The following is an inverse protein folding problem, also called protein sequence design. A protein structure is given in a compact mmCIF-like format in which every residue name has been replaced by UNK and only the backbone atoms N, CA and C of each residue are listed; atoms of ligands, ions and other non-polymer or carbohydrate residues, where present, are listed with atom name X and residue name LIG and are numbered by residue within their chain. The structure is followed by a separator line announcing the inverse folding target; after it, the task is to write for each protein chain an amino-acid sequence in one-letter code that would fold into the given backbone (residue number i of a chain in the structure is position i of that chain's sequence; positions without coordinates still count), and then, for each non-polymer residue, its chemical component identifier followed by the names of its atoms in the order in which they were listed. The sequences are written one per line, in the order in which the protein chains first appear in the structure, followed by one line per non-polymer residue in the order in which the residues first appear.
data_IF_114612475349
#
_entry.id   IF_114612475349
#
_cell.length_a   1.000
_cell.length_b   1.000
_cell.length_c   1.000
_cell.angle_alpha   90.00
_cell.angle_beta   90.00
_cell.angle_gamma   90.00
#
_symmetry.space_group_name_H-M   'P 1'
#
loop_
_entity.id
_entity.type
_entity.pdbx_description
1 polymer ?
#
# COMPACT_ATOMS: atom_id res chain seq x y z
N UNK A 1 -5.11 14.75 -21.13
CA UNK A 1 -5.35 13.33 -20.27
C UNK A 1 -6.81 13.30 -19.88
N UNK A 2 -7.27 11.93 -19.99
CA UNK A 2 -8.59 11.99 -20.30
C UNK A 2 -9.05 11.76 -18.58
N UNK A 3 -9.60 12.50 -18.26
CA UNK A 3 -10.73 12.55 -17.19
C UNK A 3 -11.84 11.17 -17.44
N UNK A 4 -11.42 9.83 -16.39
CA UNK A 4 -12.49 9.11 -16.41
C UNK A 4 -13.72 9.40 -15.74
N UNK A 5 -14.67 9.89 -16.30
CA UNK A 5 -15.97 9.90 -15.45
C UNK A 5 -16.26 9.31 -14.52
N UNK A 6 -16.47 7.92 -14.68
CA UNK A 6 -16.89 6.45 -14.18
C UNK A 6 -16.17 6.29 -13.09
N UNK A 7 -14.62 6.68 -13.10
CA UNK A 7 -14.03 6.41 -12.43
C UNK A 7 -13.69 7.93 -10.97
N UNK A 8 -14.00 8.81 -11.57
CA UNK A 8 -14.71 9.89 -10.53
C UNK A 8 -15.78 9.72 -9.80
N UNK A 9 -16.94 9.26 -10.55
CA UNK A 9 -17.66 8.97 -9.94
C UNK A 9 -18.19 7.82 -9.15
N UNK A 10 -17.43 7.21 -9.22
CA UNK A 10 -17.20 5.54 -7.81
C UNK A 10 -16.32 6.34 -6.80
N UNK A 11 -14.68 6.82 -7.43
CA UNK A 11 -13.57 6.85 -6.17
C UNK A 11 -13.21 8.59 -6.15
N UNK A 12 -13.99 9.27 -6.51
CA UNK A 12 -13.58 10.76 -6.40
C UNK A 12 -14.71 11.25 -5.16
N UNK A 13 -14.51 13.01 -4.88
CA UNK A 13 -13.89 13.64 -6.08
C UNK A 13 -12.39 13.50 -4.83
N UNK A 14 -12.10 12.89 -4.09
CA UNK A 14 -10.87 13.01 -2.63
C UNK A 14 -10.29 11.67 -2.75
N UNK A 15 -9.19 11.71 -2.44
CA UNK A 15 -8.52 10.07 -2.28
C UNK A 15 -7.29 10.59 -1.25
N UNK A 16 -7.25 9.36 -0.01
CA UNK A 16 -6.01 9.64 0.55
C UNK A 16 -5.11 8.81 0.31
N UNK A 17 -3.90 9.25 0.46
CA UNK A 17 -2.36 8.22 -0.25
C UNK A 17 -1.93 8.19 0.94
N UNK A 18 -1.27 7.47 2.00
CA UNK A 18 -0.63 7.34 2.78
C UNK A 18 1.01 6.73 2.54
N UNK A 19 2.30 7.20 2.78
CA UNK A 19 3.52 7.01 1.87
C UNK A 19 3.65 7.60 1.15
N UNK A 20 2.71 8.50 0.40
CA UNK A 20 3.04 9.52 -0.22
C UNK A 20 3.95 10.02 -1.16
N UNK A 21 5.23 10.50 -0.60
CA UNK A 21 6.62 10.84 -0.34
C UNK A 21 7.59 10.09 -1.44
N UNK A 22 7.64 8.78 -1.48
CA UNK A 22 8.21 8.21 -2.56
C UNK A 22 7.54 6.87 -3.21
N UNK A 23 8.22 6.34 -3.61
CA UNK A 23 7.70 5.07 -4.09
C UNK A 23 6.44 4.43 -4.66
N UNK A 24 5.76 3.47 -4.59
CA UNK A 24 4.92 3.34 -4.87
C UNK A 24 3.41 4.17 -4.07
N UNK A 25 3.45 4.61 -3.61
CA UNK A 25 2.77 5.63 -2.91
C UNK A 25 2.68 7.25 -3.51
N UNK A 26 3.85 7.34 -4.07
CA UNK A 26 3.87 9.22 -4.96
C UNK A 26 3.36 8.59 -6.14
N UNK A 27 3.56 7.15 -6.83
CA UNK A 27 2.93 7.08 -7.95
C UNK A 27 1.59 7.04 -7.82
N UNK A 28 0.66 6.41 -6.49
CA UNK A 28 -0.51 6.51 -6.43
C UNK A 28 -1.04 8.06 -6.57
N UNK A 29 -0.42 8.71 -5.91
CA UNK A 29 -0.46 10.15 -6.31
C UNK A 29 -0.81 10.89 -7.20
N UNK A 30 0.46 10.94 -8.05
CA UNK A 30 0.34 11.11 -9.43
C UNK A 30 -0.52 10.90 -10.14
N UNK A 31 -0.60 9.11 -10.33
CA UNK A 31 -1.79 8.89 -11.11
C UNK A 31 -2.96 9.18 -10.53
N UNK A 32 -3.62 9.18 -9.57
CA UNK A 32 -4.76 9.93 -8.96
C UNK A 32 -4.88 10.83 -9.22
N UNK A 33 -4.23 12.11 -9.41
CA UNK A 33 -3.99 13.47 -9.60
C UNK A 33 -4.23 13.31 -11.20
N UNK A 34 -3.33 12.65 -12.03
CA UNK A 34 -3.80 12.73 -12.96
C UNK A 34 -5.05 12.29 -13.70
N UNK A 35 -5.88 11.59 -12.70
CA UNK A 35 -7.71 11.19 -12.99
C UNK A 35 -8.52 11.75 -12.85
N UNK A 36 -7.43 13.43 -12.08
CA UNK A 36 -8.42 14.42 -12.05
C UNK A 36 -9.22 14.41 -9.82
N UNK A 37 -8.72 13.48 -9.46
CA UNK A 37 -8.82 13.80 -7.99
C UNK A 37 -8.15 14.43 -7.16
N UNK A 38 -8.36 15.16 -6.01
CA UNK A 38 -7.88 15.71 -4.94
C UNK A 38 -7.42 14.91 -4.08
N UNK A 39 -6.01 14.90 -3.48
CA UNK A 39 -5.50 14.48 -2.59
C UNK A 39 -5.17 14.81 -1.32
N UNK A 40 -5.70 14.23 -0.19
CA UNK A 40 -4.86 13.83 0.97
C UNK A 40 -3.75 13.12 1.18
N UNK A 41 -2.33 13.72 1.13
CA UNK A 41 -1.23 13.13 1.05
C UNK A 41 -0.54 12.69 2.28
N UNK A 42 -0.29 11.75 3.04
CA UNK A 42 0.45 11.42 4.34
C UNK A 42 1.86 10.93 4.14
N UNK A 43 2.94 11.77 5.10
CA UNK A 43 3.89 10.62 4.91
C UNK A 43 4.26 11.54 6.30
N UNK A 44 6.09 11.32 6.58
CA UNK A 44 7.21 11.62 7.60
C UNK A 44 7.43 13.20 7.34
N UNK A 45 7.97 13.36 5.78
CA UNK A 45 8.73 14.29 5.27
C UNK A 45 7.84 15.14 4.61
N UNK A 46 7.92 16.41 5.76
CA UNK A 46 7.01 17.22 5.11
C UNK A 46 7.58 18.48 4.17
N UNK A 47 8.62 18.56 3.86
CA UNK A 47 9.24 19.33 2.60
C UNK A 47 8.87 18.77 1.80
N UNK A 48 8.89 17.07 1.61
CA UNK A 48 8.37 16.83 0.13
C UNK A 48 6.77 16.71 0.14
N UNK A 49 6.27 16.74 0.84
CA UNK A 49 5.05 16.96 0.89
C UNK A 49 4.56 18.00 0.61
N UNK A 50 5.01 19.06 0.97
CA UNK A 50 4.95 20.70 0.63
C UNK A 50 5.58 21.03 -0.93
N UNK A 51 6.18 20.30 -1.56
CA UNK A 51 6.61 19.99 -2.79
C UNK A 51 5.56 19.49 -3.85
N UNK A 52 5.35 18.50 -3.17
CA UNK A 52 3.95 17.51 -4.31
C UNK A 52 2.88 18.40 -4.00
N UNK A 53 2.15 19.34 -2.71
CA UNK A 53 1.36 19.92 -2.72
C UNK A 53 1.44 21.56 -3.37
N UNK A 54 2.60 22.23 -3.97
CA UNK A 54 2.90 22.82 -4.89
C UNK A 54 2.94 22.24 -5.86
N UNK A 55 2.98 21.49 -6.66
CA UNK A 55 3.60 20.96 -7.67
C UNK A 55 1.92 20.38 -8.51
N UNK A 56 2.02 19.35 -7.87
CA UNK A 56 0.40 18.31 -8.37
C UNK A 56 -0.51 19.60 -8.55
N UNK A 57 -1.22 20.32 -8.04
CA UNK A 57 -2.22 21.23 -8.21
C UNK A 57 -1.60 22.10 -9.88
N UNK A 58 -0.80 22.33 -9.68
CA UNK A 58 -0.59 23.22 -10.96
C UNK A 58 -0.31 21.95 -12.08
N UNK A 59 0.30 21.11 -12.15
CA UNK A 59 -0.01 20.26 -13.21
C UNK A 59 -1.16 19.70 -13.57
N UNK A 60 -2.44 19.16 -12.84
CA UNK A 60 -3.43 18.56 -12.72
C UNK A 60 -4.72 19.37 -12.53
N UNK A 61 -4.24 20.71 -11.91
CA UNK A 61 -6.27 21.23 -11.99
C UNK A 61 -6.37 20.76 -10.36
N UNK A 62 -5.92 19.85 -9.22
CA UNK A 62 -6.30 19.43 -8.36
C UNK A 62 -6.09 19.77 -6.86
N UNK A 63 -7.19 19.77 -5.96
CA UNK A 63 -6.83 20.12 -4.45
C UNK A 63 -6.01 19.18 -3.85
N UNK A 64 -5.00 19.62 -3.40
CA UNK A 64 -3.98 18.78 -2.22
C UNK A 64 -3.88 19.53 -1.18
N UNK A 65 -4.40 18.44 -0.32
CA UNK A 65 -4.26 18.63 1.65
C UNK A 65 -2.95 17.52 2.05
N UNK A 66 -2.17 17.69 2.89
CA UNK A 66 -0.86 17.27 3.55
C UNK A 66 -1.16 17.05 4.92
N UNK A 67 -0.95 15.59 5.20
CA UNK A 67 -0.44 15.32 6.65
C UNK A 67 0.73 15.01 7.33
N UNK A 68 1.56 16.00 7.65
CA UNK A 68 2.92 15.14 7.93
C UNK A 68 2.38 14.28 9.41
N UNK A 69 2.67 12.92 9.52
CA UNK A 69 2.61 11.95 10.72
C UNK A 69 3.29 11.28 10.24
N UNK A 70 3.66 10.40 11.28
CA UNK A 70 4.32 9.18 11.69
C UNK A 70 3.16 8.11 12.21
N UNK A 71 2.94 7.02 10.88
CA UNK A 71 1.70 6.58 11.22
C UNK A 71 2.12 5.01 12.58
N UNK A 72 3.20 5.13 13.19
CA UNK A 72 3.91 4.18 13.84
C UNK A 72 3.29 5.28 15.58
N UNK A 73 2.73 6.51 15.41
CA UNK A 73 1.99 7.34 16.27
C UNK A 73 0.66 7.33 16.39
N UNK A 74 -0.12 6.57 17.56
CA UNK A 74 -1.78 6.16 17.16
C UNK A 74 -2.49 8.03 17.36
N UNK A 75 -2.04 8.95 17.50
CA UNK A 75 -2.05 10.16 17.69
C UNK A 75 -1.99 10.72 16.47
N UNK A 76 -1.50 10.70 15.90
CA UNK A 76 -0.93 11.15 14.75
C UNK A 76 -1.38 10.47 13.22
N UNK A 77 -2.13 8.73 13.93
CA UNK A 77 -3.38 8.62 13.00
C UNK A 77 -4.87 9.25 13.05
N UNK A 78 -5.02 9.45 14.10
CA UNK A 78 -6.02 10.17 14.53
C UNK A 78 -5.92 11.62 13.59
N UNK A 79 -4.81 12.47 13.52
CA UNK A 79 -4.82 13.28 12.51
C UNK A 79 -5.37 13.62 11.47
N UNK A 80 -4.89 11.98 10.68
CA UNK A 80 -5.13 11.37 9.14
C UNK A 80 -6.88 11.06 8.94
N UNK A 81 -7.00 10.32 10.04
CA UNK A 81 -8.65 10.35 9.85
C UNK A 81 -9.36 11.59 10.35
N UNK A 82 -9.18 12.23 11.21
CA UNK A 82 -9.45 13.47 11.03
C UNK A 82 -9.66 14.57 9.53
N UNK A 83 -8.52 15.02 8.76
CA UNK A 83 -8.32 15.29 8.23
C UNK A 83 -9.20 14.52 6.51
N UNK A 84 -9.39 13.22 6.72
CA UNK A 84 -10.23 12.05 5.88
C UNK A 84 -11.94 12.70 5.93
N UNK A 85 -12.24 13.17 7.34
CA UNK A 85 -13.67 13.29 7.72
C UNK A 85 -14.23 14.05 7.01
N UNK A 86 -13.16 15.33 7.12
CA UNK A 86 -13.40 16.83 6.46
C UNK A 86 -13.95 17.12 5.11
N UNK A 87 -13.59 15.56 4.30
CA UNK A 87 -13.80 16.20 2.82
C UNK A 87 -14.73 14.51 2.02
N UNK A 88 -15.68 14.77 1.33
CA UNK A 88 -16.14 13.36 0.68
C UNK A 88 -15.35 12.58 -0.05
N UNK A 89 -14.35 11.50 0.95
CA UNK A 89 -13.39 11.14 0.48
C UNK A 89 -13.88 9.92 -0.18
N UNK A 90 -13.87 9.69 -1.17
CA UNK A 90 -13.70 8.31 -2.26
C UNK A 90 -13.08 7.32 -2.49
N UNK A 91 -11.86 7.22 -2.42
CA UNK A 91 -10.90 6.11 -2.57
C UNK A 91 -9.70 5.92 -1.34
N UNK A 92 -9.32 5.59 -0.90
CA UNK A 92 -8.03 5.12 0.14
C UNK A 92 -6.89 4.52 0.01
N UNK A 93 -5.73 5.01 -0.30
CA UNK A 93 -4.51 3.78 -0.77
C UNK A 93 -3.71 4.31 0.78
N UNK A 94 -3.80 2.76 1.34
CA UNK A 94 -2.82 2.83 2.26
C UNK A 94 -1.68 2.38 1.93
N UNK A 95 -0.56 3.34 1.55
CA UNK A 95 0.33 2.35 0.86
C UNK A 95 2.32 2.69 1.93
N UNK A 96 1.59 3.22 3.04
CA UNK A 96 2.77 3.40 4.00
C UNK A 96 3.39 1.99 4.41
N UNK A 97 4.05 1.94 4.63
CA UNK A 97 4.91 0.79 5.17
C UNK A 97 6.58 0.47 5.12
N UNK A 98 7.23 0.09 5.51
CA UNK A 98 8.32 -0.61 5.48
C UNK A 98 8.52 -1.83 6.08
N UNK A 99 9.62 -2.71 5.82
CA UNK A 99 10.38 -3.92 6.19
C UNK A 99 11.87 -3.60 6.68
N UNK A 100 11.98 -4.79 7.55
CA UNK A 100 13.76 -5.22 7.73
C UNK A 100 13.71 -6.44 7.08
N UNK A 101 15.41 -6.51 7.15
CA UNK A 101 15.89 -7.97 7.21
C UNK A 101 16.89 -8.18 7.49
N UNK A 102 17.14 -9.66 7.85
CA UNK A 102 18.34 -9.58 8.42
C UNK A 102 17.85 -11.34 9.45
N UNK A 103 18.92 -11.71 9.78
CA UNK A 103 18.45 -12.71 10.65
C UNK A 103 17.61 -12.10 12.56
N UNK A 104 16.89 -12.80 13.00
CA UNK A 104 16.02 -12.39 13.99
C UNK A 104 16.49 -12.27 15.25
N UNK A 105 18.02 -12.68 15.68
CA UNK A 105 18.73 -12.72 16.28
C UNK A 105 19.57 -11.67 16.57
N UNK A 106 20.00 -11.08 15.32
CA UNK A 106 20.43 -10.01 14.69
C UNK A 106 19.55 -8.72 14.82
N UNK A 107 18.65 -8.07 14.30
CA UNK A 107 17.31 -7.45 14.42
C UNK A 107 17.40 -6.82 15.52
N UNK A 108 18.03 -5.58 15.42
CA UNK A 108 16.92 -4.52 16.64
C UNK A 108 15.42 -4.88 17.08
N UNK A 109 14.48 -5.39 18.30
CA UNK A 109 13.68 -5.53 18.11
C UNK A 109 12.29 -4.43 18.45
N UNK A 110 13.15 -2.78 18.63
CA UNK A 110 12.32 -1.75 18.77
C UNK A 110 12.41 -1.59 16.63
N UNK A 111 12.94 -2.21 16.03
CA UNK A 111 12.82 -1.81 14.75
C UNK A 111 11.57 -2.96 13.68
N UNK A 112 11.39 -3.61 14.49
CA UNK A 112 10.46 -4.90 14.15
C UNK A 112 8.82 -4.46 14.73
N UNK A 113 8.95 -3.96 16.19
CA UNK A 113 8.01 -3.87 16.85
C UNK A 113 7.11 -1.82 16.21
N UNK A 114 8.06 -1.39 15.78
CA UNK A 114 7.33 -0.50 15.22
C UNK A 114 7.12 -0.70 13.86
N UNK A 115 7.68 -1.56 13.19
CA UNK A 115 7.23 -1.84 11.74
C UNK A 115 5.74 -2.69 11.85
N UNK A 116 5.51 -3.73 12.90
CA UNK A 116 4.05 -3.71 13.03
C UNK A 116 3.27 -2.65 13.62
N UNK A 117 3.62 -1.72 14.12
CA UNK A 117 2.72 -0.28 14.34
C UNK A 117 1.99 0.29 13.20
N UNK A 118 3.41 0.71 12.11
CA UNK A 118 3.06 1.16 10.92
C UNK A 118 2.28 0.11 10.23
N UNK A 119 2.58 -1.08 10.15
CA UNK A 119 2.50 -1.93 8.57
C UNK A 119 0.88 -2.67 9.16
N UNK A 120 0.53 -3.06 10.39
CA UNK A 120 -0.69 -3.71 11.26
C UNK A 120 -1.74 -2.38 11.91
N UNK A 121 -1.09 -2.12 12.85
CA UNK A 121 -1.66 -1.12 14.08
C UNK A 121 -2.26 -0.03 13.39
N UNK A 122 -1.69 0.79 12.33
CA UNK A 122 -2.39 1.96 11.87
C UNK A 122 -3.17 1.61 10.90
N UNK A 123 -2.94 0.10 10.27
CA UNK A 123 -4.10 -0.48 8.99
C UNK A 123 -4.98 -0.43 9.58
N UNK A 124 -5.19 -1.13 10.90
CA UNK A 124 -6.57 -1.54 11.82
C UNK A 124 -7.28 -0.04 11.95
N UNK A 125 -6.31 0.67 12.71
CA UNK A 125 -6.77 2.42 13.33
C UNK A 125 -7.55 3.22 11.75
N UNK A 126 -6.66 3.18 10.81
CA UNK A 126 -7.30 3.77 9.66
C UNK A 126 -8.48 2.73 8.95
N UNK A 127 -8.75 1.67 8.79
CA UNK A 127 -9.45 0.94 7.93
C UNK A 127 -11.01 1.00 8.65
N UNK A 128 -10.95 1.00 9.75
CA UNK A 128 -12.56 1.10 10.49
C UNK A 128 -13.35 2.43 9.93
N UNK A 129 -13.29 3.70 10.44
CA UNK A 129 -13.41 4.65 10.24
C UNK A 129 -13.55 5.53 8.73
N UNK A 130 -12.62 4.78 7.59
CA UNK A 130 -12.95 5.07 6.27
C UNK A 130 -13.67 4.14 5.79
N UNK A 131 -13.72 2.83 6.35
CA UNK A 131 -14.85 1.87 6.38
C UNK A 131 -16.20 2.39 5.89
N UNK A 132 -16.42 2.79 7.70
CA UNK A 132 -17.36 3.06 7.87
C UNK A 132 -17.91 4.89 6.66
N UNK A 133 -17.20 5.64 6.54
CA UNK A 133 -17.41 6.76 5.85
C UNK A 133 -17.82 6.56 4.44
N UNK A 134 -17.08 5.25 4.05
CA UNK A 134 -17.36 5.12 2.63
C UNK A 134 -18.78 4.26 2.25
N UNK A 135 -18.81 3.01 3.30
CA UNK A 135 -20.39 2.60 3.18
C UNK A 135 -21.27 3.45 3.38
N UNK A 136 -21.16 4.32 4.21
CA UNK A 136 -22.46 5.37 4.25
C UNK A 136 -22.66 5.88 2.77
N UNK A 137 -21.29 6.59 2.08
CA UNK A 137 -21.76 7.02 0.46
C UNK A 137 -22.40 5.79 -0.41
N UNK A 138 -22.13 4.55 0.03
CA UNK A 138 -22.08 3.47 -0.22
C UNK A 138 -21.38 3.69 -2.18
N UNK A 139 -20.35 3.96 -1.49
CA UNK A 139 -19.46 3.73 -3.24
C UNK A 139 -18.07 4.15 -2.48
N UNK A 140 -16.96 4.10 -3.42
CA UNK A 140 -15.77 4.34 -2.87
C UNK A 140 -14.80 2.81 -3.20
N UNK A 141 -13.40 3.09 -2.38
CA UNK A 141 -12.63 2.07 -2.75
C UNK A 141 -11.53 2.15 -1.22
N UNK A 142 -11.09 0.88 -1.07
CA UNK A 142 -9.75 0.87 -0.18
C UNK A 142 -8.71 -0.05 -1.10
N UNK A 143 -7.23 0.94 -1.41
CA UNK A 143 -6.41 -0.44 -1.46
C UNK A 143 -5.72 -0.78 -0.48
N UNK A 144 -5.37 -1.47 -0.34
CA UNK A 144 -4.31 -2.03 0.93
C UNK A 144 -2.67 -3.02 0.35
N UNK A 145 -1.62 -1.84 0.67
CA UNK A 145 -0.06 -2.33 -0.08
C UNK A 145 0.30 -3.87 1.04
N UNK A 146 -0.41 -5.15 -0.14
CA UNK A 146 -0.05 -5.96 0.69
C UNK A 146 1.65 -6.34 -0.09
N UNK A 147 2.16 -7.89 -0.10
CA UNK A 147 3.49 -7.93 -0.82
C UNK A 147 3.44 -9.74 -1.21
N UNK A 148 3.73 -9.99 -1.86
CA UNK A 148 3.74 -11.68 -2.37
C UNK A 148 4.49 -12.44 -1.16
N UNK A 149 5.16 -11.32 -0.71
CA UNK A 149 6.01 -12.57 0.72
C UNK A 149 5.08 -12.40 1.77
N UNK A 150 3.71 -12.18 2.22
CA UNK A 150 2.64 -12.21 2.61
C UNK A 150 1.63 -13.67 2.55
N UNK A 151 2.30 -14.42 1.29
CA UNK A 151 1.28 -15.75 0.89
C UNK A 151 2.07 -16.80 1.87
N UNK A 152 3.57 -16.32 2.32
CA UNK A 152 4.08 -17.48 3.17
C UNK A 152 5.16 -16.81 4.62
N UNK A 153 5.74 -17.57 5.21
CA UNK A 153 6.88 -17.28 5.59
C UNK A 153 7.94 -16.91 4.92
N UNK A 154 8.61 -16.01 5.17
CA UNK A 154 9.65 -15.64 4.82
C UNK A 154 11.30 -15.62 5.73
N UNK A 155 11.99 -16.46 6.07
CA UNK A 155 13.42 -16.60 6.35
C UNK A 155 14.24 -15.24 5.73
N UNK A 156 14.96 -14.56 7.29
CA UNK A 156 15.77 -13.08 6.83
C UNK A 156 14.71 -12.15 6.99
N UNK A 157 13.11 -12.42 6.71
CA UNK A 157 11.84 -11.16 6.34
C UNK A 157 10.74 -11.41 7.19
N UNK A 158 11.06 -12.26 8.48
CA UNK A 158 10.00 -12.95 9.25
C UNK A 158 9.13 -12.17 9.64
N UNK A 159 9.39 -11.13 10.31
CA UNK A 159 8.08 -10.28 10.58
C UNK A 159 7.68 -9.51 9.56
N UNK A 160 8.39 -8.92 8.40
CA UNK A 160 8.07 -8.31 7.64
C UNK A 160 6.67 -9.20 7.00
N UNK A 161 7.34 -10.31 6.90
CA UNK A 161 6.45 -11.56 5.65
C UNK A 161 5.07 -11.67 6.61
N UNK A 162 5.09 -11.52 7.76
CA UNK A 162 4.21 -11.61 8.94
C UNK A 162 2.92 -10.96 8.98
N UNK A 163 3.66 -9.16 8.53
CA UNK A 163 2.74 -8.07 8.30
C UNK A 163 2.10 -7.90 7.25
N UNK A 164 2.62 -8.56 6.36
CA UNK A 164 2.09 -8.51 4.79
C UNK A 164 1.06 -9.51 4.38
N UNK A 165 1.30 -11.22 5.68
CA UNK A 165 0.21 -11.65 5.77
C UNK A 165 -0.80 -11.39 6.53
N UNK A 166 -1.08 -10.15 7.82
CA UNK A 166 -1.68 -9.44 8.31
C UNK A 166 -2.63 -8.99 6.76
N UNK A 167 -2.05 -7.99 6.21
CA UNK A 167 -3.00 -6.94 5.05
C UNK A 167 -3.33 -7.70 4.40
N UNK A 168 -3.11 -8.96 3.46
CA UNK A 168 -3.62 -9.66 2.72
C UNK A 168 -4.90 -10.56 3.52
N UNK A 169 -4.63 -11.11 4.72
CA UNK A 169 -6.18 -11.59 5.59
C UNK A 169 -6.91 -10.45 5.62
N UNK A 170 -6.53 -9.39 5.96
CA UNK A 170 -7.48 -8.56 6.25
C UNK A 170 -8.42 -7.34 5.22
N UNK A 171 -7.35 -7.68 4.14
CA UNK A 171 -8.31 -6.97 2.87
C UNK A 171 -8.55 -8.19 2.32
N UNK A 172 -8.88 -9.19 2.60
CA UNK A 172 -9.53 -10.35 1.86
C UNK A 172 -10.80 -10.60 2.85
N UNK A 173 -10.97 -10.38 4.36
CA UNK A 173 -11.83 -9.96 4.76
C UNK A 173 -12.92 -8.69 4.60
N UNK A 174 -12.24 -7.59 4.36
CA UNK A 174 -12.62 -6.61 3.94
C UNK A 174 -13.44 -6.14 2.91
N UNK A 175 -12.72 -7.28 1.65
CA UNK A 175 -13.17 -7.20 0.39
C UNK A 175 -15.10 -8.01 0.53
N UNK A 176 -14.92 -8.97 1.17
CA UNK A 176 -16.49 -9.54 1.50
C UNK A 176 -17.01 -8.79 1.99
N UNK A 177 -16.72 -7.94 3.18
CA UNK A 177 -17.52 -7.44 4.33
C UNK A 177 -18.26 -6.02 3.63
N UNK A 178 -17.75 -5.52 2.99
CA UNK A 178 -17.65 -4.08 2.30
C UNK A 178 -18.56 -3.96 0.35
N UNK A 179 -18.40 -5.22 0.45
CA UNK A 179 -18.91 -5.27 -1.30
C UNK A 179 -20.81 -5.25 -1.15
N UNK A 180 -21.30 -5.49 0.09
CA UNK A 180 -23.25 -5.05 -0.14
C UNK A 180 -23.13 -3.72 0.25
N UNK A 181 -22.02 -3.38 0.70
CA UNK A 181 -21.80 -1.60 0.69
C UNK A 181 -21.51 -0.56 -0.22
N UNK A 182 -21.23 -1.49 -1.09
CA UNK A 182 -20.92 -0.57 -3.04
C UNK A 182 -19.32 -0.16 -2.92
N UNK A 183 -18.90 -0.69 -1.70
CA UNK A 183 -17.21 -0.20 -1.52
C UNK A 183 -16.42 -1.37 -1.93
N UNK A 184 -15.74 -1.00 -3.00
CA UNK A 184 -14.51 -1.86 -3.44
C UNK A 184 -13.31 -1.84 -3.05
N UNK A 185 -12.83 -3.12 -2.45
CA UNK A 185 -11.12 -3.16 -1.97
C UNK A 185 -10.67 -4.13 -2.70
N UNK A 186 -8.98 -3.87 -3.06
CA UNK A 186 -8.43 -4.59 -3.22
C UNK A 186 -6.89 -5.10 -2.64
N UNK A 187 -6.34 -5.86 -1.99
CA UNK A 187 -5.12 -5.68 -1.62
C UNK A 187 -4.29 -6.11 -3.15
N UNK A 188 -2.99 -4.88 -3.19
CA UNK A 188 -1.90 -5.05 -4.24
C UNK A 188 -0.91 -5.82 -3.49
N UNK A 189 -0.34 -6.94 -4.38
CA UNK A 189 0.43 -7.30 -3.32
C UNK A 189 2.46 -7.74 -4.05
N UNK A 190 2.48 -6.51 -4.84
CA UNK A 190 3.48 -7.14 -5.92
C UNK A 190 4.91 -7.76 -5.19
N UNK A 191 5.55 -8.00 -6.55
CA UNK A 191 6.61 -8.64 -5.86
C UNK A 191 8.01 -7.57 -5.44
N UNK A 192 9.17 -7.64 -6.27
CA UNK A 192 10.48 -6.35 -6.09
C UNK A 192 9.75 -4.99 -7.10
N UNK A 193 10.12 -4.32 -6.04
CA UNK A 193 9.62 -2.52 -6.84
C UNK A 193 10.87 -1.98 -7.19
N UNK A 194 11.07 -1.54 -7.87
CA UNK A 194 12.50 -0.30 -8.45
C UNK A 194 12.05 0.88 -7.49
N UNK A 195 12.47 0.53 -6.10
CA UNK A 195 12.35 1.91 -5.13
C UNK A 195 13.13 2.08 -4.34
N UNK A 196 13.73 2.87 -3.29
CA UNK A 196 14.34 3.33 -2.25
C UNK A 196 14.00 2.46 -1.11
N UNK A 197 12.68 1.35 -0.85
CA UNK A 197 12.54 0.25 0.14
C UNK A 197 13.31 -0.68 -0.16
N UNK A 198 13.68 -0.97 -1.00
CA UNK A 198 15.12 -2.44 -1.24
C UNK A 198 16.27 -1.76 -0.35
N UNK A 199 16.64 -0.84 -0.96
CA UNK A 199 17.84 -0.08 -0.14
C UNK A 199 17.61 0.16 1.06
N UNK A 200 16.53 0.79 1.88
CA UNK A 200 16.38 0.50 3.59
C UNK A 200 16.22 -0.51 4.28
N UNK A 201 15.29 -1.86 3.11
CA UNK A 201 15.09 -2.98 3.59
C UNK A 201 16.63 -3.83 3.71
N UNK A 202 17.67 -3.24 3.51
CA UNK A 202 18.96 -4.33 3.26
C UNK A 202 19.35 -5.36 2.26
N UNK A 203 18.09 -5.02 1.05
CA UNK A 203 17.92 -5.92 0.26
C UNK A 203 18.75 -5.19 -1.03
N UNK A 204 19.28 -5.98 -1.81
CA UNK A 204 19.99 -5.92 -3.04
C UNK A 204 18.86 -5.18 -4.53
N UNK A 205 18.92 -4.07 -5.30
CA UNK A 205 17.89 -4.13 -6.11
C UNK A 205 18.23 -5.04 -7.29
N UNK A 206 16.98 -5.38 -7.49
CA UNK A 206 16.85 -6.65 -8.67
C UNK A 206 16.25 -6.08 -10.17
N UNK A 207 16.13 -7.16 -10.95
CA UNK A 207 14.55 -6.50 -12.00
C UNK A 207 13.27 -6.44 -11.55
N UNK A 208 13.15 -5.76 -11.15
CA UNK A 208 11.64 -5.12 -10.25
C UNK A 208 10.54 -4.52 -11.38
N UNK A 209 9.44 -4.78 -11.18
CA UNK A 209 8.36 -4.00 -11.71
C UNK A 209 8.65 -2.45 -11.51
N UNK A 210 8.27 -1.28 -11.91
CA UNK A 210 8.37 0.37 -11.52
C UNK A 210 7.11 0.29 -10.67
N UNK A 211 7.58 1.48 -9.95
CA UNK A 211 6.11 2.17 -9.08
C UNK A 211 4.86 2.01 -9.50
N UNK A 212 5.03 2.85 -11.03
CA UNK A 212 4.31 3.67 -11.58
C UNK A 212 3.41 2.18 -12.34
N UNK A 213 4.16 0.95 -12.90
CA UNK A 213 3.25 -0.01 -13.26
C UNK A 213 2.27 -1.02 -11.82
N UNK A 214 3.16 -0.79 -10.29
CA UNK A 214 2.06 -1.37 -9.39
C UNK A 214 1.00 -0.45 -9.21
N UNK A 215 1.57 0.77 -9.51
CA UNK A 215 0.16 2.19 -9.20
C UNK A 215 -1.21 1.88 -10.25
N UNK A 216 -0.91 1.65 -11.83
CA UNK A 216 -1.43 1.51 -12.72
C UNK A 216 -2.47 0.03 -12.73
N UNK A 217 -1.43 -0.86 -12.37
CA UNK A 217 -2.32 -2.15 -12.56
C UNK A 217 -3.10 -2.51 -11.48
N UNK A 218 -2.51 -1.85 -10.14
CA UNK A 218 -3.85 -1.73 -8.73
C UNK A 218 -5.21 -0.68 -8.87
N UNK A 219 -4.72 0.43 -9.76
CA UNK A 219 -6.24 1.25 -10.17
C UNK A 219 -6.87 0.65 -11.33
N UNK A 220 -6.26 -0.47 -12.14
CA UNK A 220 -7.14 -0.99 -13.49
C UNK A 220 -7.92 -2.21 -12.80
N UNK A 221 -7.42 -2.86 -11.35
CA UNK A 221 -7.74 -3.95 -10.77
C UNK A 221 -8.58 -4.12 -9.68
N UNK A 222 -8.96 -2.61 -8.70
CA UNK A 222 -9.83 -2.16 -8.35
C UNK A 222 -11.24 -2.37 -9.05
N UNK A 223 -12.16 -2.64 -7.84
CA UNK A 223 -13.39 -3.16 -8.08
C UNK A 223 -13.89 -4.09 -9.52
N UNK A 224 -12.38 -5.15 -9.57
CA UNK A 224 -12.34 -6.07 -10.46
C UNK A 224 -11.93 -7.57 -9.75
N UNK A 225 -10.93 -7.51 -8.67
CA UNK A 225 -10.45 -8.29 -8.18
C UNK A 225 -9.78 -8.09 -6.82
N UNK A 226 -10.21 -9.16 -5.89
CA UNK A 226 -9.46 -8.72 -4.61
C UNK A 226 -8.19 -9.00 -4.28
N UNK A 227 -7.40 -9.77 -5.14
CA UNK A 227 -5.97 -9.23 -5.05
C UNK A 227 -5.28 -9.30 -6.37
N UNK A 228 -4.28 -8.31 -6.59
CA UNK A 228 -3.76 -8.17 -7.62
C UNK A 228 -2.32 -8.42 -7.55
N UNK A 229 -1.25 -9.09 -8.20
CA UNK A 229 0.01 -9.57 -8.71
C UNK A 229 0.44 -8.84 -9.23
N UNK A 230 1.14 -7.23 -8.95
CA UNK A 230 1.54 -6.27 -10.25
C UNK A 230 2.68 -6.90 -10.87
N UNK A 231 2.89 -6.59 -12.03
CA UNK A 231 4.16 -6.85 -12.66
C UNK A 231 4.04 -8.51 -13.37
N UNK A 232 4.28 -8.78 -14.16
CA UNK A 232 4.98 -10.12 -15.02
C UNK A 232 5.25 -11.10 -14.24
N UNK A 233 6.41 -10.82 -13.59
CA UNK A 233 7.23 -11.78 -12.75
C UNK A 233 6.42 -11.99 -11.26
N UNK A 234 5.94 -11.27 -10.69
CA UNK A 234 4.93 -11.18 -9.50
C UNK A 234 3.53 -11.86 -9.52
N UNK A 235 2.84 -12.15 -11.14
CA UNK A 235 2.35 -13.04 -11.63
C UNK A 235 2.60 -15.12 -11.69
N UNK A 236 4.22 -14.64 -12.54
CA UNK A 236 4.40 -15.99 -12.53
C UNK A 236 4.49 -16.88 -10.87
N UNK A 237 5.58 -15.89 -10.26
CA UNK A 237 6.08 -16.38 -9.04
C UNK A 237 4.99 -16.28 -8.17
N UNK A 238 3.55 -16.12 -8.23
CA UNK A 238 2.63 -16.36 -7.37
C UNK A 238 2.30 -17.27 -7.94
N UNK A 239 1.65 -17.71 -9.21
CA UNK A 239 0.82 -18.62 -9.56
C UNK A 239 2.07 -20.38 -8.99
N UNK A 240 3.29 -19.92 -9.40
CA UNK A 240 4.04 -20.84 -9.08
C UNK A 240 3.94 -21.64 -8.05
N UNK A 241 3.68 -20.39 -7.20
CA UNK A 241 4.28 -21.15 -5.27
C UNK A 241 2.79 -21.70 -5.01
N UNK A 242 1.19 -20.99 -5.73
CA UNK A 242 0.21 -21.27 -5.24
C UNK A 242 -0.35 -22.62 -5.25
N UNK A 243 0.88 -23.54 -6.19
CA UNK A 243 0.49 -24.85 -6.31
C UNK A 243 1.65 -25.69 -5.29
N UNK A 244 2.57 -25.10 -4.23
CA UNK A 244 3.24 -25.52 -4.06
C UNK A 244 2.67 -25.76 -2.56
N UNK A 245 3.20 -27.44 -1.68
CA UNK A 245 3.25 -27.41 -0.12
C UNK A 245 3.39 -25.71 0.34
N UNK A 246 2.68 -25.75 1.38
CA UNK A 246 3.31 -24.13 2.52
C UNK A 246 4.67 -24.48 2.58
N UNK A 247 5.03 -25.58 3.38
CA UNK A 247 6.67 -25.61 3.56
C UNK A 247 7.64 -25.65 2.41
N UNK A 248 7.18 -25.97 1.21
CA UNK A 248 7.88 -25.88 -0.18
C UNK A 248 7.96 -24.05 -0.55
N UNK A 249 7.20 -23.46 -0.46
CA UNK A 249 7.17 -22.20 -0.58
C UNK A 249 7.89 -21.21 0.37
N UNK A 250 7.66 -21.75 1.61
CA UNK A 250 8.89 -21.04 2.79
C UNK A 250 10.42 -21.28 2.31
N UNK A 251 10.28 -22.53 1.56
CA UNK A 251 11.98 -23.39 1.07
C UNK A 251 12.20 -22.07 -0.07
N UNK A 252 11.48 -21.71 -1.13
CA UNK A 252 11.97 -21.31 -2.55
C UNK A 252 12.15 -19.57 -2.00
N UNK A 253 11.01 -19.76 -1.11
CA UNK A 253 11.54 -18.37 -0.68
C UNK A 253 12.57 -17.19 0.32
N UNK A 254 12.79 -18.66 1.03
CA UNK A 254 14.31 -18.19 2.06
C UNK A 254 15.03 -18.36 1.01
N UNK A 255 15.67 -19.14 0.13
CA UNK A 255 16.51 -19.21 -1.21
C UNK A 255 16.65 -18.00 -1.80
N UNK A 256 15.74 -17.50 -2.45
CA UNK A 256 15.32 -15.87 -2.81
C UNK A 256 15.74 -15.19 -2.23
N UNK A 257 15.14 -14.86 -0.84
CA UNK A 257 15.77 -14.01 0.22
C UNK A 257 17.36 -13.97 0.40
N UNK A 258 17.93 -15.37 0.37
CA UNK A 258 19.20 -15.23 0.19
C UNK A 258 20.26 -14.56 -0.62
N UNK A 259 19.65 -14.94 -1.92
CA UNK A 259 20.15 -13.74 -2.88
C UNK A 259 19.97 -12.02 -2.99
N UNK A 260 19.16 -12.02 -2.38
CA UNK A 260 18.86 -10.54 -2.76
C UNK A 260 19.66 -9.76 -1.25
N UNK A 261 19.64 -10.69 0.05
CA UNK A 261 20.80 -10.29 1.08
C UNK A 261 21.89 -10.14 0.57
N UNK A 262 22.88 -11.43 -0.08
CA UNK A 262 23.98 -11.39 -0.37
C UNK A 262 24.31 -12.18 0.83
N UNK A 263 23.72 -13.35 1.36
CA UNK A 263 24.17 -14.53 2.09
C UNK A 263 23.64 -15.85 1.94
#
# INVERSE_FOLDING_TARGET
MSHNPQFIAQYGPWALVTGATEGIGRAFAESLAGRGLNLILVARRAEVLQELAATLPRSYGIKVQTVTADLGVPAQVDQVIDACAQVPLGLAVLAAGFGTSGDVTEIDPSQDQHMVDVNCRAMVQLVHPLSRQLAAQRRGGLILLGSIVGFQGVARATTYSATKAFVQSLGEGLWHELKPHGVDVLVSAPGPVKTGFLVRANMTPGDGVTAQDVAEESLAALGKKMTVLPGRMSKVLGMSLAFLPRRMRSQVMKDAMAKMTGR
#
